data_IF_410199041643
#
_entry.id   IF_410199041643
#
_cell.length_a   1.000
_cell.length_b   1.000
_cell.length_c   1.000
_cell.angle_alpha   90.00
_cell.angle_beta   90.00
_cell.angle_gamma   90.00
#
_symmetry.space_group_name_H-M   'P 1'
#
loop_
_entity.id
_entity.type
_entity.pdbx_description
1 polymer ?
#
# COMPACT_ATOMS: atom_id res chain seq x y z
N UNK A 1 8.38 34.27 11.65
CA UNK A 1 7.67 33.39 11.16
C UNK A 1 6.42 33.99 11.55
N UNK A 2 6.55 35.13 13.23
CA UNK A 2 4.82 35.35 13.56
C UNK A 2 4.45 36.01 12.26
N UNK A 3 4.87 37.12 11.85
CA UNK A 3 4.12 37.98 10.76
C UNK A 3 3.69 36.74 9.68
N UNK A 4 4.16 35.59 9.55
CA UNK A 4 3.87 34.65 8.45
C UNK A 4 1.85 34.51 8.76
N UNK A 5 2.14 33.67 9.92
CA UNK A 5 1.05 33.25 10.97
C UNK A 5 -0.11 34.16 10.84
N UNK A 6 0.29 35.74 11.39
CA UNK A 6 -0.83 36.82 11.02
C UNK A 6 -0.71 37.10 10.30
N UNK A 7 -0.72 37.09 8.99
CA UNK A 7 -0.71 37.41 7.78
C UNK A 7 -1.77 36.34 7.31
N UNK A 8 -1.31 35.40 7.42
CA UNK A 8 -2.39 34.19 7.03
C UNK A 8 -3.80 34.20 7.64
N UNK A 9 -3.51 34.01 8.81
CA UNK A 9 -4.74 34.15 9.59
C UNK A 9 -5.46 35.82 9.46
N UNK A 10 -4.97 36.85 9.08
CA UNK A 10 -5.82 37.80 8.81
C UNK A 10 -6.59 37.69 7.41
N UNK A 11 -6.13 37.04 6.43
CA UNK A 11 -6.16 36.76 4.97
C UNK A 11 -7.26 35.60 5.09
N UNK A 12 -7.47 34.92 5.86
CA UNK A 12 -8.32 34.08 5.98
C UNK A 12 -9.93 34.54 6.59
N UNK A 13 -9.58 35.29 7.74
CA UNK A 13 -10.92 35.89 8.28
C UNK A 13 -11.28 36.62 7.25
N UNK A 14 -10.26 37.78 6.38
CA UNK A 14 -11.12 38.50 5.51
C UNK A 14 -11.73 38.12 4.56
N UNK A 15 -11.23 36.18 4.40
CA UNK A 15 -12.26 35.67 3.27
C UNK A 15 -13.25 34.96 3.28
N UNK A 16 -12.86 34.26 5.40
CA UNK A 16 -14.16 33.63 5.37
C UNK A 16 -15.10 33.91 6.60
N UNK A 17 -14.74 35.18 7.20
CA UNK A 17 -15.14 35.76 8.66
C UNK A 17 -15.30 35.20 9.82
N UNK A 18 -14.06 34.00 9.53
CA UNK A 18 -13.89 33.15 10.96
C UNK A 18 -12.37 32.99 11.19
N UNK A 19 -12.08 33.58 12.42
CA UNK A 19 -11.01 34.00 12.92
C UNK A 19 -10.32 32.03 12.95
N UNK A 20 -9.03 31.94 12.65
CA UNK A 20 -8.48 30.75 13.09
C UNK A 20 -7.80 30.11 14.04
N UNK A 21 -7.90 31.04 15.25
CA UNK A 21 -8.03 30.65 16.63
C UNK A 21 -8.93 29.82 16.77
N UNK A 22 -8.83 28.91 18.26
CA UNK A 22 -9.36 27.75 18.98
C UNK A 22 -9.80 27.08 17.77
N UNK A 23 -10.86 26.22 18.25
CA UNK A 23 -11.65 25.16 17.36
C UNK A 23 -11.69 25.06 15.98
N UNK A 24 -12.09 26.23 15.42
CA UNK A 24 -12.35 26.92 14.33
C UNK A 24 -10.97 26.12 13.14
N UNK A 25 -9.71 26.60 13.50
CA UNK A 25 -8.50 26.20 13.44
C UNK A 25 -8.12 24.58 13.17
N UNK A 26 -8.88 24.55 14.38
CA UNK A 26 -8.44 22.58 14.72
C UNK A 26 -8.82 21.80 13.17
N UNK A 27 -10.33 22.67 13.41
CA UNK A 27 -11.00 21.94 12.56
C UNK A 27 -10.39 22.06 10.60
N UNK A 28 -9.75 23.70 10.70
CA UNK A 28 -9.37 23.30 9.14
C UNK A 28 -7.73 22.79 9.11
N UNK A 29 -7.05 22.53 10.54
CA UNK A 29 -6.05 21.87 10.22
C UNK A 29 -6.21 20.57 10.16
N UNK A 30 -7.24 19.86 10.74
CA UNK A 30 -7.68 18.37 10.48
C UNK A 30 -8.07 17.97 9.10
N UNK A 31 -9.16 18.81 8.03
CA UNK A 31 -8.98 18.99 7.02
C UNK A 31 -7.93 18.92 6.11
N UNK A 32 -7.24 19.78 5.96
CA UNK A 32 -5.65 20.29 5.67
C UNK A 32 -4.84 18.73 5.73
N UNK A 33 -4.43 18.45 6.73
CA UNK A 33 -4.22 16.92 7.11
C UNK A 33 -4.33 15.54 7.09
N UNK A 34 -5.99 15.33 6.90
CA UNK A 34 -6.62 14.46 5.73
C UNK A 34 -6.90 14.61 4.17
N UNK A 35 -6.50 16.20 3.93
CA UNK A 35 -6.10 15.90 2.37
C UNK A 35 -4.77 15.20 1.90
N UNK A 36 -3.60 15.90 2.80
CA UNK A 36 -2.48 15.15 2.61
C UNK A 36 -2.10 13.76 3.00
N UNK A 37 -3.00 13.53 3.67
CA UNK A 37 -2.99 11.98 3.82
C UNK A 37 -3.04 11.81 2.56
N UNK A 38 -4.21 11.94 2.07
CA UNK A 38 -5.33 11.74 1.02
C UNK A 38 -4.15 11.57 -0.27
N UNK A 39 -3.22 12.77 -0.67
CA UNK A 39 -2.57 12.88 -1.73
C UNK A 39 -1.29 11.98 -1.27
N UNK A 40 -1.07 11.78 -0.23
CA UNK A 40 0.33 10.41 -0.20
C UNK A 40 -0.69 9.00 -0.51
N UNK A 41 -1.57 8.55 -0.07
CA UNK A 41 -2.33 7.50 -0.17
C UNK A 41 -2.22 7.37 -1.71
N UNK A 42 -2.56 8.26 -2.47
CA UNK A 42 -2.61 8.36 -3.91
C UNK A 42 -1.77 7.85 -4.68
N UNK A 43 -0.70 8.75 -4.37
CA UNK A 43 0.97 8.17 -5.10
C UNK A 43 1.65 7.27 -4.62
N UNK A 44 1.15 6.60 -3.41
CA UNK A 44 1.50 5.07 -3.23
C UNK A 44 0.31 3.74 -4.53
N UNK A 45 -1.08 4.58 -4.57
CA UNK A 45 -1.19 3.45 -5.37
C UNK A 45 -1.06 3.20 -6.66
N UNK A 46 -0.38 3.81 -7.68
CA UNK A 46 0.30 4.18 -8.99
C UNK A 46 1.06 3.05 -8.96
N UNK A 47 2.13 3.56 -8.13
CA UNK A 47 3.52 2.45 -8.42
C UNK A 47 3.28 0.79 -7.90
N UNK A 48 2.31 -0.10 -8.66
CA UNK A 48 2.73 -1.35 -7.93
C UNK A 48 4.36 -1.91 -8.38
N UNK A 49 5.29 -1.83 -7.40
CA UNK A 49 6.30 -2.52 -7.73
C UNK A 49 6.70 -3.87 -8.53
N UNK A 50 7.08 -3.94 -10.05
CA UNK A 50 6.92 -4.61 -10.67
C UNK A 50 8.36 -5.43 -9.90
N UNK A 51 7.83 -6.79 -9.89
CA UNK A 51 8.79 -7.43 -8.89
C UNK A 51 9.16 -8.28 -10.14
N UNK A 52 10.51 -7.98 -10.44
CA UNK A 52 11.56 -8.98 -11.65
C UNK A 52 11.92 -9.79 -10.83
N UNK A 53 11.60 -11.34 -11.45
CA UNK A 53 12.26 -12.60 -10.65
C UNK A 53 13.46 -12.79 -10.64
N UNK A 54 14.20 -12.34 -11.07
CA UNK A 54 15.66 -12.03 -11.22
C UNK A 54 16.60 -11.31 -10.01
N UNK A 55 15.83 -10.61 -9.00
CA UNK A 55 16.04 -9.89 -7.79
C UNK A 55 15.52 -10.90 -7.15
N UNK A 56 15.13 -12.64 -6.91
CA UNK A 56 14.25 -13.24 -5.96
C UNK A 56 15.64 -14.57 -6.20
N UNK A 57 16.34 -14.61 -7.25
CA UNK A 57 17.56 -15.93 -6.54
C UNK A 57 18.54 -15.19 -6.08
N UNK A 58 18.81 -13.67 -5.59
CA UNK A 58 19.78 -13.73 -4.74
C UNK A 58 19.66 -13.79 -3.39
N UNK A 59 18.26 -14.23 -2.84
CA UNK A 59 17.74 -14.09 -1.39
C UNK A 59 18.01 -15.65 -1.05
N UNK A 60 18.16 -16.80 -1.81
CA UNK A 60 17.88 -18.19 -1.90
C UNK A 60 17.16 -19.11 -2.80
N UNK A 61 16.27 -20.17 -2.28
CA UNK A 61 15.00 -20.87 -3.23
C UNK A 61 14.58 -19.45 -3.75
N UNK A 62 13.92 -19.89 -5.01
CA UNK A 62 13.56 -19.20 -5.91
C UNK A 62 12.01 -18.87 -5.69
N UNK A 63 11.37 -20.51 -5.70
CA UNK A 63 10.28 -20.83 -5.29
C UNK A 63 9.76 -20.44 -3.65
N UNK A 64 10.46 -20.43 -2.69
CA UNK A 64 10.24 -19.87 -1.91
C UNK A 64 10.55 -18.72 -1.58
N UNK A 65 11.09 -18.04 -2.31
CA UNK A 65 10.97 -16.56 -1.92
C UNK A 65 10.04 -15.80 -2.89
N UNK A 66 9.10 -16.58 -3.69
CA UNK A 66 7.94 -16.41 -4.34
C UNK A 66 6.60 -16.55 -3.86
N UNK A 67 6.74 -18.14 -2.77
CA UNK A 67 6.11 -17.96 -2.06
C UNK A 67 5.52 -16.99 -1.00
N UNK A 68 7.03 -16.55 0.00
CA UNK A 68 7.03 -15.85 0.75
C UNK A 68 6.42 -14.19 0.37
N UNK A 69 7.09 -14.24 -0.42
CA UNK A 69 6.42 -12.39 -1.18
C UNK A 69 4.91 -12.50 -1.53
N UNK A 70 4.56 -13.74 -1.91
CA UNK A 70 2.77 -13.41 -2.45
C UNK A 70 2.14 -13.85 -0.88
N UNK A 71 2.85 -14.14 0.22
CA UNK A 71 1.86 -13.60 1.49
C UNK A 71 1.68 -12.46 1.86
N UNK A 72 3.24 -11.84 1.26
CA UNK A 72 2.94 -10.10 2.10
C UNK A 72 1.96 -9.42 0.73
N UNK A 73 2.13 -10.00 -0.50
CA UNK A 73 1.25 -9.20 -1.25
C UNK A 73 -0.19 -9.60 -1.29
N UNK A 74 -0.46 -10.50 -0.32
CA UNK A 74 -1.81 -10.95 -0.17
C UNK A 74 -2.47 -10.01 1.35
N UNK A 75 -1.28 -10.08 2.28
CA UNK A 75 -1.85 -9.26 3.32
C UNK A 75 -2.18 -7.71 2.53
N UNK A 76 -1.39 -7.12 2.00
CA UNK A 76 -1.43 -5.87 1.28
C UNK A 76 -2.64 -5.49 0.40
N UNK A 77 -3.36 -6.55 -0.22
CA UNK A 77 -4.47 -6.79 -0.76
C UNK A 77 -4.11 -6.76 -2.34
N UNK A 78 -2.46 -6.64 -2.92
CA UNK A 78 -2.32 -6.64 -4.08
C UNK A 78 -2.50 -8.54 -4.85
N UNK A 79 -3.46 -8.78 -5.02
CA UNK A 79 -3.86 -9.98 -4.97
C UNK A 79 -3.35 -10.72 -6.50
N UNK A 80 -3.63 -9.61 -7.30
CA UNK A 80 -3.37 -10.18 -8.51
C UNK A 80 -2.24 -10.35 -9.04
N UNK A 81 -1.13 -9.50 -7.99
CA UNK A 81 0.11 -9.94 -8.30
C UNK A 81 0.90 -11.09 -7.73
N UNK A 82 0.27 -11.44 -6.68
CA UNK A 82 0.43 -12.77 -5.57
C UNK A 82 -0.33 -14.45 -6.11
N UNK A 83 -1.24 -13.97 -7.44
CA UNK A 83 -1.73 -14.76 -7.89
C UNK A 83 -0.60 -15.00 -9.37
N UNK A 84 -0.44 -14.26 -9.75
CA UNK A 84 0.75 -14.70 -10.60
C UNK A 84 2.14 -14.78 -10.15
N UNK A 85 3.06 -14.29 -9.88
CA UNK A 85 4.08 -15.21 -8.63
C UNK A 85 3.69 -16.73 -8.13
N UNK A 86 2.50 -16.93 -7.44
CA UNK A 86 1.98 -18.41 -7.56
C UNK A 86 1.87 -19.22 -8.45
N UNK A 87 1.12 -18.67 -9.52
CA UNK A 87 1.34 -19.54 -10.69
C UNK A 87 2.88 -20.03 -11.14
N UNK A 88 3.59 -19.17 -11.36
CA UNK A 88 4.95 -19.36 -11.53
C UNK A 88 5.98 -20.26 -11.01
N UNK A 89 5.29 -20.58 -9.34
CA UNK A 89 5.33 -21.28 -8.84
C UNK A 89 5.34 -23.00 -9.02
N UNK A 90 3.67 -22.76 -9.24
CA UNK A 90 3.29 -23.59 -8.96
C UNK A 90 3.47 -24.21 -10.62
N UNK A 91 3.92 -24.00 -11.49
CA UNK A 91 4.36 -24.54 -13.18
C UNK A 91 6.00 -24.56 -13.33
N UNK A 92 6.32 -24.24 -12.30
CA UNK A 92 7.93 -24.75 -11.67
C UNK A 92 8.14 -26.52 -11.48
N UNK A 93 9.14 -27.15 -11.95
CA UNK A 93 8.97 -28.12 -12.04
C UNK A 93 9.82 -28.85 -11.06
N UNK A 94 10.38 -28.37 -9.54
CA UNK A 94 10.90 -28.18 -8.75
C UNK A 94 10.38 -27.69 -7.81
N UNK A 95 9.37 -28.05 -6.99
CA UNK A 95 8.70 -27.87 -5.95
C UNK A 95 8.19 -28.87 -4.99
N UNK A 96 8.72 -28.95 -4.36
CA UNK A 96 8.61 -29.98 -2.68
C UNK A 96 7.00 -29.97 -2.18
N UNK A 97 6.65 -31.05 -2.42
CA UNK A 97 5.51 -31.69 -1.98
C UNK A 97 4.92 -30.67 -0.29
N UNK A 98 5.89 -30.16 0.26
CA UNK A 98 5.33 -29.18 0.87
C UNK A 98 5.17 -28.06 0.30
N UNK A 99 6.34 -27.12 -0.10
CA UNK A 99 5.97 -25.83 -0.92
C UNK A 99 4.80 -25.78 -1.77
N UNK A 100 4.17 -26.95 -2.42
CA UNK A 100 3.29 -27.22 -3.26
C UNK A 100 1.95 -26.88 -2.77
N UNK A 101 1.99 -27.58 -1.32
CA UNK A 101 0.75 -27.45 -0.53
C UNK A 101 0.49 -26.19 -0.08
N UNK A 102 1.59 -25.42 0.26
CA UNK A 102 1.42 -23.90 0.39
C UNK A 102 0.88 -22.98 -0.90
N UNK A 103 1.42 -23.13 -1.45
CA UNK A 103 1.05 -22.55 -2.80
C UNK A 103 -0.45 -22.44 -2.78
N UNK A 104 -0.82 -24.18 -3.28
CA UNK A 104 -2.58 -24.27 -2.99
C UNK A 104 -3.02 -23.55 -2.33
N UNK A 105 -2.78 -23.83 -0.87
CA UNK A 105 -3.71 -22.98 0.39
C UNK A 105 -3.56 -21.53 -0.04
N UNK A 106 -2.53 -20.30 -0.73
CA UNK A 106 -2.71 -19.67 -1.07
C UNK A 106 -3.32 -19.16 -1.96
N UNK A 107 -3.43 -19.71 -3.03
CA UNK A 107 -4.11 -19.91 -4.89
C UNK A 107 -5.77 -19.82 -4.17
N UNK A 108 -5.99 -20.85 -3.01
CA UNK A 108 -7.43 -20.92 -2.55
C UNK A 108 -7.87 -19.51 -1.74
N UNK A 109 -6.99 -18.86 -0.64
CA UNK A 109 -7.11 -18.05 0.08
C UNK A 109 -7.84 -17.25 -0.82
N UNK A 110 -6.66 -16.57 -2.29
CA UNK A 110 -7.21 -15.21 -2.83
C UNK A 110 -8.26 -15.99 -3.70
N UNK A 111 -8.91 -16.85 -4.19
CA UNK A 111 -10.15 -17.65 -4.58
C UNK A 111 -11.13 -17.30 -3.28
N UNK A 112 -10.77 -18.06 -2.76
CA UNK A 112 -12.36 -17.52 -1.36
C UNK A 112 -12.59 -16.44 -0.76
N UNK A 113 -11.02 -14.98 -0.96
CA UNK A 113 -11.17 -13.80 -0.11
C UNK A 113 -12.10 -12.88 -1.42
N UNK A 114 -12.70 -13.00 -2.30
CA UNK A 114 -13.40 -12.59 -3.49
C UNK A 114 -14.59 -12.27 -3.30
N UNK A 115 -15.00 -12.89 -2.30
CA UNK A 115 -16.57 -12.77 -1.57
C UNK A 115 -17.08 -11.68 -0.83
#
# INVERSE_FOLDING_TARGET
MENFFVNLETAFFFVTGINLGGVAGLIVGLCFFCLVILALRFERSTSKPTIEASNLSEVGDENIAKINLSRSLIEMDQLSEAYRLLIEVVESNELSSKEKKIADSLLDQISNGRG
#
